data_IF_352694186306
#
_entry.id   IF_352694186306
#
_cell.length_a   1.000
_cell.length_b   1.000
_cell.length_c   1.000
_cell.angle_alpha   90.00
_cell.angle_beta   90.00
_cell.angle_gamma   90.00
#
_symmetry.space_group_name_H-M   'P 1'
#
loop_
_entity.id
_entity.type
_entity.pdbx_description
1 polymer ?
#
# COMPACT_ATOMS: atom_id res chain seq x y z
N UNK A 1 8.03 25.39 25.59
CA UNK A 1 7.74 24.17 25.62
C UNK A 1 8.69 23.91 26.96
N UNK A 2 7.82 23.00 27.79
CA UNK A 2 8.52 22.10 29.28
C UNK A 2 9.67 21.59 29.44
N UNK A 3 10.01 20.70 28.01
CA UNK A 3 11.38 19.94 27.66
C UNK A 3 11.34 19.89 26.13
N UNK A 4 12.43 19.69 26.04
CA UNK A 4 12.81 19.65 24.64
C UNK A 4 13.23 18.46 24.28
N UNK A 5 11.85 17.59 24.01
CA UNK A 5 11.91 16.00 23.86
C UNK A 5 11.09 15.88 22.58
N UNK A 6 11.23 14.47 21.48
CA UNK A 6 10.61 14.34 20.49
C UNK A 6 8.50 14.01 21.04
N UNK A 7 8.69 13.48 21.62
CA UNK A 7 7.53 13.32 22.33
C UNK A 7 6.63 14.88 23.06
N UNK A 8 7.04 15.62 23.75
CA UNK A 8 6.48 17.23 23.70
C UNK A 8 5.99 17.40 22.24
N UNK A 9 7.47 17.30 21.48
CA UNK A 9 6.97 18.48 20.02
C UNK A 9 5.97 17.61 19.40
N UNK A 10 5.75 16.64 19.19
CA UNK A 10 4.45 15.86 18.48
C UNK A 10 3.27 16.09 19.56
N UNK A 11 3.34 16.37 21.00
CA UNK A 11 2.42 16.73 21.77
C UNK A 11 1.74 17.80 21.46
N UNK A 12 2.62 18.91 21.15
CA UNK A 12 2.48 20.35 21.05
C UNK A 12 1.94 20.21 19.45
N UNK A 13 2.46 19.53 18.20
CA UNK A 13 2.03 19.65 16.95
C UNK A 13 0.40 19.52 16.95
N UNK A 14 0.36 18.04 17.62
CA UNK A 14 -0.87 17.53 17.91
C UNK A 14 -2.64 18.94 18.88
N UNK A 15 -1.88 19.34 19.28
CA UNK A 15 -2.63 20.06 20.24
C UNK A 15 -2.85 21.58 18.98
N UNK A 16 -2.09 22.05 18.42
CA UNK A 16 -2.45 22.97 16.97
C UNK A 16 -3.50 22.33 15.75
N UNK A 17 -3.99 21.04 15.97
CA UNK A 17 -5.01 20.51 14.91
C UNK A 17 -5.94 20.76 15.53
N UNK A 18 -7.27 21.01 14.45
CA UNK A 18 -8.47 21.02 14.81
C UNK A 18 -9.22 19.43 14.55
N UNK A 19 -10.56 19.17 14.93
CA UNK A 19 -10.86 17.60 15.12
C UNK A 19 -11.33 17.36 13.64
N UNK A 20 -11.69 18.23 12.59
CA UNK A 20 -11.46 18.22 10.90
C UNK A 20 -9.94 17.64 10.46
N UNK A 21 -9.10 18.12 10.92
CA UNK A 21 -7.57 17.51 10.63
C UNK A 21 -7.82 15.95 11.02
N UNK A 22 -8.01 15.82 12.52
CA UNK A 22 -7.88 14.23 12.97
C UNK A 22 -9.26 13.37 11.76
N UNK A 23 -10.29 13.90 11.63
CA UNK A 23 -11.23 13.22 10.77
C UNK A 23 -10.54 12.75 9.20
N UNK A 24 -9.46 14.14 8.73
CA UNK A 24 -9.06 13.91 7.39
C UNK A 24 -7.80 12.92 7.60
N UNK A 25 -6.86 12.50 8.45
CA UNK A 25 -5.88 11.81 8.65
C UNK A 25 -6.52 10.18 8.58
N UNK A 26 -7.72 10.15 9.46
CA UNK A 26 -8.11 9.21 9.75
C UNK A 26 -9.35 8.58 8.09
N UNK A 27 -9.64 9.39 7.53
CA UNK A 27 -10.34 9.09 6.12
C UNK A 27 -9.28 8.43 5.29
N UNK A 28 -8.49 9.91 4.93
CA UNK A 28 -7.18 9.43 3.99
C UNK A 28 -6.01 8.43 4.51
N UNK A 29 -6.31 7.68 5.44
CA UNK A 29 -4.66 7.17 6.30
C UNK A 29 -3.95 8.01 5.98
N UNK A 30 -3.65 8.96 6.77
CA UNK A 30 -2.37 10.14 6.73
C UNK A 30 -1.81 10.09 8.13
N UNK A 31 -0.35 9.79 7.93
CA UNK A 31 0.18 9.83 9.27
C UNK A 31 1.18 10.94 9.34
N UNK A 32 0.89 11.58 10.55
CA UNK A 32 1.66 12.84 10.77
C UNK A 32 3.32 12.84 10.75
N UNK A 33 3.83 13.52 10.63
CA UNK A 33 5.42 13.52 10.53
C UNK A 33 5.53 14.58 11.24
N UNK A 34 6.95 14.76 11.98
CA UNK A 34 7.71 15.79 11.90
C UNK A 34 8.77 15.77 11.20
N UNK A 35 9.51 16.95 10.12
CA UNK A 35 10.38 17.30 9.44
C UNK A 35 10.96 18.41 10.02
N UNK A 36 12.36 18.37 9.72
CA UNK A 36 13.10 19.82 9.32
C UNK A 36 12.62 20.81 8.16
N UNK A 37 13.02 21.68 8.11
CA UNK A 37 13.10 22.60 6.72
C UNK A 37 13.94 22.35 5.52
N UNK A 38 14.52 21.18 5.74
CA UNK A 38 15.18 20.55 4.61
C UNK A 38 14.30 19.14 4.45
N UNK A 39 13.42 18.97 4.94
CA UNK A 39 12.65 18.17 5.01
C UNK A 39 13.33 16.23 5.40
N UNK A 40 14.25 16.66 6.26
CA UNK A 40 14.93 15.22 7.29
C UNK A 40 13.44 14.77 8.64
N UNK A 41 13.59 13.75 8.83
CA UNK A 41 12.45 12.95 9.46
C UNK A 41 13.04 13.67 11.08
N UNK A 42 12.54 14.28 12.07
CA UNK A 42 12.59 14.09 13.26
C UNK A 42 11.64 13.42 14.11
N UNK A 43 12.38 12.16 14.00
CA UNK A 43 12.21 10.91 15.17
C UNK A 43 12.58 10.40 16.42
N UNK A 44 14.00 11.58 17.07
CA UNK A 44 14.13 11.44 17.96
C UNK A 44 15.02 12.79 18.84
N UNK A 45 15.25 12.58 20.42
CA UNK A 45 15.20 13.22 21.39
C UNK A 45 16.80 14.25 20.80
N UNK A 46 17.58 13.54 20.32
CA UNK A 46 18.40 13.77 19.51
C UNK A 46 18.69 14.73 18.43
N UNK A 47 17.96 14.57 17.66
CA UNK A 47 17.43 15.11 16.49
C UNK A 47 16.60 16.30 16.99
N UNK A 48 16.09 16.60 17.86
CA UNK A 48 15.01 17.65 18.54
C UNK A 48 16.24 18.44 18.95
N UNK A 49 17.12 18.11 19.40
CA UNK A 49 18.09 18.84 20.69
C UNK A 49 18.85 19.69 19.12
N UNK A 50 19.15 19.35 18.20
CA UNK A 50 19.64 19.31 17.65
C UNK A 50 20.01 20.64 16.58
N UNK A 51 18.14 20.36 16.24
CA UNK A 51 17.66 21.46 15.05
C UNK A 51 17.45 22.45 16.42
N UNK A 52 16.90 22.66 17.63
CA UNK A 52 16.96 23.54 18.77
C UNK A 52 18.24 24.22 18.95
N UNK A 53 18.91 24.26 18.45
CA UNK A 53 20.64 24.32 19.25
C UNK A 53 20.65 25.54 17.95
N UNK A 54 19.84 25.67 16.52
CA UNK A 54 19.93 27.20 16.08
C UNK A 54 19.25 28.25 16.74
N UNK A 55 19.31 29.53 16.31
CA UNK A 55 19.14 30.67 17.14
C UNK A 55 17.45 30.63 16.61
N UNK A 56 16.85 30.18 15.89
CA UNK A 56 15.03 30.34 15.00
C UNK A 56 15.07 28.84 14.84
N UNK A 57 14.43 27.83 15.63
CA UNK A 57 14.25 26.23 15.52
C UNK A 57 13.07 26.47 14.97
N UNK A 58 13.19 25.53 13.26
CA UNK A 58 12.09 25.89 12.77
C UNK A 58 11.72 24.33 12.23
N UNK A 59 10.38 24.07 12.11
CA UNK A 59 10.21 22.72 11.89
C UNK A 59 8.98 22.38 10.87
N UNK A 60 8.68 21.68 10.16
CA UNK A 60 7.05 21.59 9.43
C UNK A 60 6.58 19.98 10.12
N UNK A 61 5.19 20.45 10.00
CA UNK A 61 4.28 19.31 10.53
C UNK A 61 3.91 18.39 8.64
N UNK A 62 4.76 17.62 8.24
CA UNK A 62 3.81 17.21 7.16
C UNK A 62 2.81 15.59 7.41
N UNK A 63 2.17 15.24 5.92
CA UNK A 63 0.98 14.35 6.43
C UNK A 63 1.86 13.53 5.20
N UNK A 64 1.86 12.38 5.88
CA UNK A 64 2.20 11.03 4.84
C UNK A 64 1.29 10.06 4.89
N UNK A 65 0.73 9.60 3.36
CA UNK A 65 -0.20 8.61 3.03
C UNK A 65 0.78 7.37 3.74
N UNK A 66 -0.10 6.51 4.49
CA UNK A 66 -0.11 4.87 4.73
C UNK A 66 0.23 4.28 3.42
N UNK A 67 -0.63 4.49 2.90
CA UNK A 67 -0.55 3.78 1.27
C UNK A 67 0.54 3.33 0.21
N UNK A 68 1.63 4.25 0.91
CA UNK A 68 2.86 3.59 0.61
C UNK A 68 3.08 2.18 0.76
N UNK A 69 3.03 1.52 2.55
CA UNK A 69 2.74 0.34 2.83
C UNK A 69 1.96 -0.36 2.11
N UNK A 70 0.31 -0.03 1.85
CA UNK A 70 -1.12 -0.17 1.37
C UNK A 70 -1.18 -0.99 0.06
N UNK A 71 -0.14 0.15 -0.93
CA UNK A 71 -0.09 -0.12 -2.45
C UNK A 71 0.02 -1.83 -2.30
N UNK A 72 0.97 -2.01 -1.76
CA UNK A 72 1.37 -3.83 -1.70
C UNK A 72 0.45 -4.84 -1.46
N UNK A 73 -0.84 -4.29 -1.35
CA UNK A 73 -2.09 -4.84 -0.53
C UNK A 73 -3.19 -4.62 -0.67
N UNK A 74 -3.68 -3.87 -1.63
CA UNK A 74 -5.03 -2.98 -2.09
C UNK A 74 -5.62 -4.10 -2.98
N UNK A 75 -5.84 -5.50 -2.36
CA UNK A 75 -6.94 -6.26 -4.43
C UNK A 75 -7.78 -5.45 -4.17
N UNK A 76 -7.59 -4.99 -5.68
CA UNK A 76 -8.75 -4.16 -5.99
C UNK A 76 -9.65 -5.69 -6.77
N UNK A 77 -10.50 -5.15 -6.30
CA UNK A 77 -12.04 -5.85 -6.14
C UNK A 77 -12.63 -5.91 -8.01
N UNK A 78 -12.53 -5.98 -8.88
CA UNK A 78 -13.25 -6.06 -10.08
C UNK A 78 -14.42 -6.96 -10.27
N UNK A 79 -15.88 -6.69 -10.18
CA UNK A 79 -16.73 -6.90 -9.96
C UNK A 79 -16.97 -7.00 -11.78
N UNK A 80 -18.05 -8.40 -11.86
CA UNK A 80 -18.45 -8.61 -13.18
C UNK A 80 -16.89 -8.89 -13.86
N UNK A 81 -15.81 -9.63 -13.67
CA UNK A 81 -14.49 -9.84 -14.65
C UNK A 81 -15.35 -10.91 -15.52
N UNK A 82 -14.84 -10.38 -17.30
CA UNK A 82 -15.10 -11.82 -18.21
C UNK A 82 -13.37 -11.92 -17.98
N UNK A 83 -13.82 -13.89 -17.71
CA UNK A 83 -12.82 -14.28 -17.69
C UNK A 83 -12.34 -15.56 -19.33
N UNK A 84 -11.58 -15.62 -19.69
CA UNK A 84 -11.66 -16.40 -20.84
C UNK A 84 -10.57 -17.33 -20.54
N UNK A 85 -10.96 -18.63 -20.82
CA UNK A 85 -9.82 -19.50 -20.84
C UNK A 85 -9.50 -20.21 -22.14
N UNK A 86 -8.07 -20.40 -22.24
CA UNK A 86 -7.72 -20.34 -23.82
C UNK A 86 -6.27 -21.78 -23.43
N UNK A 87 -7.60 -22.94 -24.41
CA UNK A 87 -6.77 -24.12 -23.82
C UNK A 87 -5.98 -24.78 -25.08
N UNK A 88 -4.74 -25.08 -25.21
CA UNK A 88 -3.93 -25.31 -26.01
C UNK A 88 -3.68 -26.93 -26.45
N UNK A 89 -3.70 -27.62 -26.90
CA UNK A 89 -3.51 -29.61 -26.52
C UNK A 89 -2.51 -29.81 -27.69
N UNK A 90 -2.64 -28.87 -28.75
CA UNK A 90 -2.23 -30.00 -30.39
C UNK A 90 -1.43 -28.19 -30.75
N UNK A 91 -0.11 -28.55 -31.36
CA UNK A 91 0.67 -27.90 -32.36
C UNK A 91 1.12 -28.38 -33.76
N UNK A 92 1.23 -27.63 -34.89
CA UNK A 92 1.38 -27.63 -35.80
C UNK A 92 2.59 -28.51 -36.25
N UNK A 93 3.40 -27.55 -34.99
CA UNK A 93 5.34 -28.50 -35.16
C UNK A 93 5.39 -28.91 -34.05
N UNK A 94 4.79 -30.46 -34.01
CA UNK A 94 4.93 -31.19 -32.79
C UNK A 94 6.15 -31.48 -32.45
N UNK A 95 7.35 -31.42 -33.11
CA UNK A 95 8.51 -31.84 -32.68
C UNK A 95 9.45 -30.59 -32.04
N UNK A 96 8.49 -29.43 -32.29
CA UNK A 96 9.30 -27.94 -31.33
C UNK A 96 8.51 -28.18 -30.31
N UNK A 97 6.98 -28.15 -30.34
CA UNK A 97 6.46 -28.29 -29.26
C UNK A 97 5.50 -29.26 -29.16
N UNK A 98 5.74 -30.35 -27.66
CA UNK A 98 5.25 -31.29 -27.79
C UNK A 98 3.58 -30.98 -26.96
N UNK A 99 2.84 -32.27 -28.02
CA UNK A 99 0.96 -31.82 -27.89
C UNK A 99 1.05 -32.43 -26.31
N UNK A 100 -0.36 -31.61 -25.64
CA UNK A 100 -0.25 -32.06 -24.05
C UNK A 100 -1.63 -32.96 -24.23
N UNK A 101 -1.47 -34.33 -23.73
CA UNK A 101 -2.83 -34.57 -23.84
C UNK A 101 -4.03 -34.74 -23.05
N UNK A 102 -3.67 -34.53 -21.94
CA UNK A 102 -4.12 -34.00 -20.55
C UNK A 102 -4.97 -32.71 -20.60
N UNK A 103 -4.35 -31.87 -21.72
CA UNK A 103 -5.51 -30.68 -21.75
C UNK A 103 -7.10 -30.49 -22.14
N UNK A 104 -7.24 -31.20 -22.87
CA UNK A 104 -8.68 -31.42 -22.87
C UNK A 104 -9.62 -32.49 -21.93
N UNK A 105 -8.85 -33.12 -21.48
CA UNK A 105 -9.75 -34.14 -20.69
C UNK A 105 -9.71 -33.56 -19.01
N UNK A 106 -8.61 -33.32 -18.51
CA UNK A 106 -8.54 -33.52 -17.64
C UNK A 106 -8.25 -31.89 -16.66
N UNK A 107 -7.71 -30.91 -17.79
CA UNK A 107 -6.92 -29.55 -17.33
C UNK A 107 -8.12 -28.23 -17.17
N UNK A 108 -8.16 -28.59 -18.34
CA UNK A 108 -9.89 -27.22 -18.58
C UNK A 108 -10.87 -28.10 -17.32
N UNK A 109 -11.59 -29.33 -17.02
CA UNK A 109 -11.84 -29.32 -16.03
C UNK A 109 -11.39 -29.20 -14.90
N UNK A 110 -10.40 -29.17 -14.40
CA UNK A 110 -10.03 -28.94 -13.29
C UNK A 110 -9.91 -27.30 -13.07
N UNK A 111 -9.61 -26.50 -14.39
CA UNK A 111 -9.45 -25.27 -13.93
C UNK A 111 -10.59 -24.38 -13.67
N UNK A 112 -12.05 -25.18 -14.92
CA UNK A 112 -13.14 -24.39 -14.41
C UNK A 112 -13.66 -25.16 -13.26
N UNK A 113 -13.24 -26.09 -12.30
CA UNK A 113 -14.10 -26.14 -11.13
C UNK A 113 -13.10 -25.34 -9.91
N UNK A 114 -11.73 -24.93 -10.51
CA UNK A 114 -11.40 -24.06 -9.48
C UNK A 114 -11.61 -22.68 -9.51
N UNK A 115 -11.96 -22.43 -10.82
CA UNK A 115 -13.20 -20.77 -11.18
C UNK A 115 -14.49 -21.19 -10.50
N UNK A 116 -14.71 -21.88 -10.58
CA UNK A 116 -16.45 -22.35 -9.98
C UNK A 116 -16.35 -21.72 -8.15
N UNK A 117 -15.41 -22.40 -7.59
CA UNK A 117 -15.10 -22.46 -6.12
C UNK A 117 -14.88 -21.29 -5.83
N UNK A 118 -14.26 -20.41 -6.74
CA UNK A 118 -13.84 -19.01 -6.70
C UNK A 118 -15.15 -17.89 -6.72
N UNK A 119 -16.34 -18.80 -7.38
CA UNK A 119 -16.98 -18.12 -8.14
C UNK A 119 -17.03 -16.91 -9.24
N UNK A 120 -15.83 -17.64 -9.74
CA UNK A 120 -15.20 -16.52 -11.22
C UNK A 120 -16.32 -17.63 -12.38
N UNK A 121 -16.99 -17.01 -13.47
CA UNK A 121 -17.60 -17.90 -14.46
C UNK A 121 -16.79 -17.20 -15.51
N UNK A 122 -16.27 -18.55 -16.45
CA UNK A 122 -15.34 -19.09 -17.34
C UNK A 122 -16.14 -19.26 -18.29
N UNK A 123 -16.00 -18.55 -19.81
CA UNK A 123 -16.79 -18.93 -21.05
C UNK A 123 -15.82 -19.38 -21.64
#
# INVERSE_FOLDING_TARGET
>A
MKVLTFEELLRQSHHCLELKHFQKMSSEYLKMQLVDMEDNIIDSDEIVKKEFESNEPTFKIIWTSFQQSIIFGKTKTIKNALVILIAISEYDDNNKWKNLKNVKEKDVKNFKLIFFLKNIYVT
#
